data_IF_805609166662
#
_entry.id   IF_805609166662
#
_cell.length_a   1.000
_cell.length_b   1.000
_cell.length_c   1.000
_cell.angle_alpha   90.00
_cell.angle_beta   90.00
_cell.angle_gamma   90.00
#
_symmetry.space_group_name_H-M   'P 1'
#
loop_
_entity.id
_entity.type
_entity.pdbx_description
1 polymer ?
#
# COMPACT_ATOMS: atom_id res chain seq x y z
N UNK A 1 12.53 -30.78 1.12
CA UNK A 1 12.25 -29.90 0.14
C UNK A 1 12.98 -28.66 1.81
N UNK A 2 13.50 -28.12 1.57
CA UNK A 2 14.70 -27.06 2.54
C UNK A 2 13.23 -26.12 3.28
N UNK A 3 13.39 -25.86 4.33
CA UNK A 3 12.23 -24.69 4.62
C UNK A 3 13.48 -23.51 5.48
N UNK A 4 13.28 -22.95 5.13
CA UNK A 4 14.29 -21.79 6.13
C UNK A 4 13.33 -20.53 6.41
N UNK A 5 13.20 -20.26 7.76
CA UNK A 5 12.95 -18.90 8.60
C UNK A 5 13.53 -17.69 8.15
N UNK A 6 12.03 -16.93 7.91
CA UNK A 6 12.17 -15.73 7.24
C UNK A 6 12.07 -14.84 8.43
N UNK A 7 13.13 -13.98 8.45
CA UNK A 7 13.43 -12.76 9.86
C UNK A 7 13.40 -11.33 9.06
N UNK A 8 12.38 -10.40 9.32
CA UNK A 8 12.54 -9.41 8.75
C UNK A 8 12.29 -8.49 10.12
N UNK A 9 13.01 -7.29 10.36
CA UNK A 9 13.28 -6.09 11.02
C UNK A 9 11.75 -4.85 10.61
N UNK A 10 10.82 -5.39 10.70
CA UNK A 10 9.32 -5.03 10.40
C UNK A 10 8.50 -4.79 12.03
N UNK A 11 7.47 -4.02 11.69
CA UNK A 11 6.66 -3.55 13.19
C UNK A 11 5.71 -4.54 13.48
N UNK A 12 5.10 -4.50 14.60
CA UNK A 12 4.82 -5.89 15.00
C UNK A 12 3.12 -5.37 14.63
N UNK A 13 2.88 -4.33 13.91
CA UNK A 13 1.22 -4.26 13.31
C UNK A 13 0.98 -4.39 11.71
N UNK A 14 2.77 -3.90 11.38
CA UNK A 14 2.56 -4.28 10.08
C UNK A 14 3.44 -5.84 9.43
N UNK A 15 3.52 -6.66 10.19
CA UNK A 15 3.70 -8.01 10.41
C UNK A 15 2.55 -8.46 10.62
N UNK A 16 1.62 -8.28 11.88
CA UNK A 16 0.34 -8.80 11.74
C UNK A 16 -1.02 -8.56 10.48
N UNK A 17 -0.64 -7.25 10.19
CA UNK A 17 -1.52 -7.38 8.88
C UNK A 17 -0.85 -7.88 7.74
N UNK A 18 0.32 -7.86 7.40
CA UNK A 18 0.67 -8.84 6.59
C UNK A 18 0.21 -10.16 6.45
N UNK A 19 0.63 -10.71 8.30
CA UNK A 19 -0.04 -12.74 8.56
C UNK A 19 -1.11 -12.66 7.82
N UNK A 20 -1.94 -11.91 8.15
CA UNK A 20 -3.41 -11.75 7.89
C UNK A 20 -4.07 -12.22 6.27
N UNK A 21 -3.46 -10.68 5.59
CA UNK A 21 -3.67 -11.28 3.97
C UNK A 21 -2.98 -12.33 2.86
N UNK A 22 -1.89 -12.87 3.73
CA UNK A 22 -0.63 -13.60 3.48
C UNK A 22 -1.90 -15.09 3.36
N UNK A 23 -2.31 -15.05 5.12
CA UNK A 23 -3.25 -16.25 5.14
C UNK A 23 -4.20 -16.32 4.55
N UNK A 24 -5.35 -14.88 4.07
CA UNK A 24 -6.24 -15.14 3.60
C UNK A 24 -6.20 -15.21 1.94
N UNK A 25 -4.98 -14.54 1.24
CA UNK A 25 -5.26 -14.57 -0.28
C UNK A 25 -4.33 -16.22 -1.18
N UNK A 26 -3.36 -16.03 -0.48
CA UNK A 26 -2.71 -17.57 -0.35
C UNK A 26 -2.35 -18.45 0.71
N UNK A 27 -3.26 -18.76 1.64
CA UNK A 27 -3.39 -19.92 2.63
C UNK A 27 -1.72 -19.99 3.46
N UNK A 28 -0.92 -19.30 3.60
CA UNK A 28 0.38 -19.41 3.88
C UNK A 28 0.78 -18.33 4.59
N UNK A 29 1.92 -18.44 5.80
CA UNK A 29 2.08 -17.45 6.33
C UNK A 29 3.26 -16.54 5.85
N UNK A 30 3.20 -15.24 6.11
CA UNK A 30 3.56 -14.41 5.44
C UNK A 30 5.34 -14.25 4.98
N UNK A 31 5.97 -15.19 6.22
CA UNK A 31 7.26 -15.49 5.99
C UNK A 31 7.38 -17.09 4.35
N UNK A 32 6.30 -17.36 4.76
CA UNK A 32 6.29 -18.63 3.47
C UNK A 32 5.81 -17.72 2.09
N UNK A 33 5.11 -16.91 2.08
CA UNK A 33 4.88 -16.25 0.74
C UNK A 33 5.89 -15.30 0.39
N UNK A 34 6.69 -14.47 1.48
CA UNK A 34 7.57 -13.74 1.02
C UNK A 34 8.56 -14.44 0.29
N UNK A 35 9.29 -15.30 1.29
CA UNK A 35 10.15 -16.58 0.69
C UNK A 35 9.95 -16.81 -0.78
N UNK A 36 8.92 -17.38 -1.00
CA UNK A 36 8.65 -17.61 -2.21
C UNK A 36 8.39 -16.64 -3.65
N UNK A 37 7.78 -15.87 -3.33
CA UNK A 37 7.72 -14.28 -4.06
C UNK A 37 9.22 -14.27 -4.46
N UNK A 38 10.00 -13.60 -3.26
CA UNK A 38 11.31 -13.60 -3.68
C UNK A 38 12.71 -14.30 -4.40
N UNK A 39 12.43 -15.60 -4.22
CA UNK A 39 12.96 -16.24 -4.76
C UNK A 39 12.76 -16.60 -6.08
N UNK A 40 11.50 -16.45 -6.14
CA UNK A 40 11.29 -16.59 -7.96
C UNK A 40 11.36 -15.47 -8.51
N UNK A 41 11.60 -14.07 -7.75
CA UNK A 41 12.03 -12.88 -8.46
C UNK A 41 13.70 -12.84 -9.08
N UNK A 42 14.20 -13.38 -7.70
CA UNK A 42 15.45 -13.68 -7.83
C UNK A 42 16.38 -14.24 -9.28
N UNK A 43 15.42 -15.86 -9.84
CA UNK A 43 15.62 -16.49 -10.26
C UNK A 43 14.80 -15.87 -11.81
N UNK A 44 14.28 -15.27 -11.68
CA UNK A 44 13.64 -15.04 -13.36
C UNK A 44 14.68 -13.23 -13.77
N UNK A 45 15.31 -12.47 -12.87
CA UNK A 45 15.94 -11.48 -12.75
C UNK A 45 17.59 -11.64 -12.58
N UNK A 46 17.75 -12.65 -11.99
CA UNK A 46 18.90 -13.03 -11.71
C UNK A 46 19.86 -11.83 -10.71
N UNK A 47 18.96 -11.17 -10.01
CA UNK A 47 19.19 -9.98 -9.03
C UNK A 47 18.27 -10.00 -7.35
N UNK A 48 18.83 -8.88 -6.86
CA UNK A 48 17.91 -8.93 -5.68
C UNK A 48 17.22 -8.12 -5.57
N UNK A 49 15.58 -8.27 -5.50
CA UNK A 49 15.17 -6.88 -5.99
C UNK A 49 15.00 -5.61 -4.75
N UNK A 50 15.23 -4.43 -5.12
CA UNK A 50 15.26 -3.16 -4.54
C UNK A 50 13.89 -2.78 -4.39
N UNK A 51 13.78 -2.34 -3.66
CA UNK A 51 12.65 -1.71 -3.26
C UNK A 51 12.64 -0.04 -3.33
N UNK A 52 12.59 0.49 -4.63
CA UNK A 52 12.65 2.13 -4.51
C UNK A 52 12.10 2.49 -3.53
N UNK A 53 12.97 3.60 -2.90
CA UNK A 53 12.03 4.37 -1.81
C UNK A 53 11.35 5.53 -2.57
N UNK A 54 9.87 4.94 -3.19
CA UNK A 54 9.06 6.24 -3.60
C UNK A 54 9.55 7.73 -3.21
N UNK A 55 9.63 8.50 -4.07
CA UNK A 55 10.12 9.77 -3.19
C UNK A 55 9.00 10.11 -2.79
N UNK A 56 9.26 11.25 -1.96
CA UNK A 56 7.94 11.30 -0.80
C UNK A 56 6.83 12.12 -1.77
N UNK A 57 7.15 12.68 -2.60
CA UNK A 57 5.87 13.40 -3.84
C UNK A 57 5.22 12.06 -4.79
N UNK A 58 5.72 10.68 -4.92
CA UNK A 58 4.68 9.73 -5.40
C UNK A 58 3.54 9.03 -4.34
N UNK A 59 3.83 9.45 -2.98
CA UNK A 59 3.25 9.04 -2.01
C UNK A 59 1.98 9.97 -1.73
N UNK A 60 2.12 11.16 -2.26
CA UNK A 60 1.03 12.25 -2.10
C UNK A 60 0.46 12.59 -3.20
N UNK A 61 1.02 12.00 -4.17
CA UNK A 61 0.03 11.85 -5.71
C UNK A 61 -0.77 10.71 -5.49
N UNK A 62 -0.03 9.48 -5.20
CA UNK A 62 -0.74 8.23 -4.40
C UNK A 62 -2.22 8.18 -4.00
N UNK A 63 -1.99 8.92 -2.80
CA UNK A 63 -3.19 9.20 -1.96
C UNK A 63 -4.22 10.09 -2.59
N UNK A 64 -3.56 11.23 -3.24
CA UNK A 64 -4.31 12.40 -3.99
C UNK A 64 -5.50 11.46 -5.25
N UNK A 65 -4.65 10.61 -5.65
CA UNK A 65 -5.49 9.92 -6.52
C UNK A 65 -6.20 8.96 -6.21
N UNK A 66 -6.10 8.41 -5.22
CA UNK A 66 -7.00 7.28 -3.88
C UNK A 66 -7.98 8.36 -3.60
N UNK A 67 -7.93 9.30 -2.89
CA UNK A 67 -9.17 10.14 -2.40
C UNK A 67 -10.22 10.42 -3.48
N UNK A 68 -9.52 10.85 -4.85
CA UNK A 68 -10.35 11.48 -5.73
C UNK A 68 -11.01 10.31 -6.30
N UNK A 69 -10.67 9.11 -6.32
CA UNK A 69 -10.89 8.17 -6.86
C UNK A 69 -12.26 7.44 -5.90
N UNK A 70 -12.49 7.72 -4.53
CA UNK A 70 -13.56 7.65 -3.43
C UNK A 70 -14.28 8.91 -4.21
N UNK A 71 -14.36 10.09 -3.90
CA UNK A 71 -14.88 11.03 -4.17
C UNK A 71 -15.50 10.57 -5.42
N UNK A 72 -15.09 9.97 -6.55
CA UNK A 72 -15.97 9.82 -7.46
C UNK A 72 -16.60 8.77 -7.94
N UNK A 73 -16.27 7.59 -6.37
CA UNK A 73 -17.24 6.91 -6.18
C UNK A 73 -18.73 6.86 -5.22
N UNK A 74 -18.15 7.92 -4.30
CA UNK A 74 -19.57 8.41 -3.51
C UNK A 74 -20.46 9.35 -4.42
N UNK A 75 -21.92 8.71 -3.97
CA UNK A 75 -23.03 9.62 -5.05
C UNK A 75 -22.91 11.32 -4.64
N UNK A 76 -22.00 11.91 -4.86
CA UNK A 76 -22.11 13.10 -4.78
C UNK A 76 -21.04 14.29 -5.77
N UNK A 77 -21.92 14.42 -6.57
CA UNK A 77 -21.36 15.60 -8.41
C UNK A 77 -20.95 16.45 -7.52
N UNK A 78 -21.04 16.97 -6.71
CA UNK A 78 -20.60 18.75 -6.47
C UNK A 78 -19.38 18.46 -6.06
N UNK A 79 -18.84 17.41 -5.28
CA UNK A 79 -17.14 17.32 -4.86
C UNK A 79 -16.59 17.12 -6.02
N UNK A 80 -17.11 16.45 -6.95
CA UNK A 80 -16.05 16.14 -8.36
C UNK A 80 -15.50 17.83 -8.73
N UNK A 81 -16.41 18.35 -8.71
CA UNK A 81 -16.88 19.94 -9.47
C UNK A 81 -16.24 20.89 -8.29
N UNK A 82 -15.19 20.45 -7.37
CA UNK A 82 -14.52 21.19 -6.74
C UNK A 82 -13.14 21.75 -6.98
N UNK A 83 -12.71 22.65 -7.08
CA UNK A 83 -11.18 22.84 -7.18
C UNK A 83 -10.57 22.51 -6.06
N UNK A 84 -9.40 21.75 -6.01
CA UNK A 84 -8.17 21.95 -4.89
C UNK A 84 -8.16 22.77 -3.74
N UNK A 85 -8.50 24.11 -4.45
CA UNK A 85 -8.37 25.07 -2.95
C UNK A 85 -10.08 25.27 -2.08
N UNK A 86 -10.68 24.92 -2.92
CA UNK A 86 -12.42 24.69 -2.24
C UNK A 86 -12.43 23.86 -1.38
N UNK A 87 -11.55 22.11 -2.01
CA UNK A 87 -11.38 21.47 -1.02
C UNK A 87 -10.93 21.80 0.01
N UNK A 88 -10.08 22.43 0.20
CA UNK A 88 -9.19 23.32 1.45
C UNK A 88 -10.28 24.03 2.62
N UNK A 89 -10.78 24.89 1.95
CA UNK A 89 -11.40 25.82 2.46
C UNK A 89 -12.70 24.83 3.18
N UNK A 90 -13.40 23.67 2.53
CA UNK A 90 -14.46 23.28 3.19
C UNK A 90 -14.03 22.40 4.52
N UNK A 91 -13.15 21.76 4.26
CA UNK A 91 -12.09 21.42 5.17
C UNK A 91 -11.34 21.97 6.71
N UNK A 92 -11.24 23.23 6.38
CA UNK A 92 -11.13 24.31 7.32
C UNK A 92 -12.36 24.84 8.04
N UNK A 93 -13.29 25.42 7.22
CA UNK A 93 -14.56 25.62 7.61
C UNK A 93 -15.30 24.45 9.13
N UNK A 94 -14.91 23.27 8.51
CA UNK A 94 -15.41 22.34 9.70
C UNK A 94 -14.86 22.56 11.10
N UNK A 95 -13.73 22.85 11.47
CA UNK A 95 -12.69 23.32 12.65
C UNK A 95 -12.93 24.49 13.43
N UNK A 96 -13.96 25.41 12.42
CA UNK A 96 -13.93 26.77 13.27
C UNK A 96 -15.35 26.51 13.94
#
# INVERSE_FOLDING_TARGET
MATRTFSSRADERQLSFAEALSRREYGMSYGQYCGTVLLSSIEATGTLPHVAKAPEDERKQAAASLIKGFSARARNPEVARLSDEDIRELIASRYD
#
